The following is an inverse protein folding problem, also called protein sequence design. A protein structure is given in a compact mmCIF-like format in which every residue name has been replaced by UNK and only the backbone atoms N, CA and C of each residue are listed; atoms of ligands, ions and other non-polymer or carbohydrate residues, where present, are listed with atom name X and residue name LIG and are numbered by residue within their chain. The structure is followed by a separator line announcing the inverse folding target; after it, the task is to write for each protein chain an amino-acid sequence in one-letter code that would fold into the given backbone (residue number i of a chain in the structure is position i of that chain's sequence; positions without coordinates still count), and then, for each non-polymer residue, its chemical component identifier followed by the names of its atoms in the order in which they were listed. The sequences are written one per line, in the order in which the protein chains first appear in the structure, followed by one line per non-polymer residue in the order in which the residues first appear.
data_IF_191525564810
#
_entry.id   IF_191525564810
#
_cell.length_a   1.000
_cell.length_b   1.000
_cell.length_c   1.000
_cell.angle_alpha   90.00
_cell.angle_beta   90.00
_cell.angle_gamma   90.00
#
_symmetry.space_group_name_H-M   'P 1'
#
loop_
_entity.id
_entity.type
_entity.pdbx_description
1 polymer ?
#
# COMPACT_ATOMS: atom_id res chain seq x y z
N UNK A 1 9.04 20.90 -12.70
CA UNK A 1 8.60 20.42 -11.36
C UNK A 1 8.30 19.21 -11.08
N UNK A 2 8.45 18.45 -9.93
CA UNK A 2 9.10 17.38 -9.76
C UNK A 2 7.75 16.74 -9.61
N UNK A 3 7.12 15.50 -9.88
CA UNK A 3 5.76 14.92 -9.58
C UNK A 3 6.23 14.22 -8.07
N UNK A 4 4.87 14.39 -7.90
CA UNK A 4 4.76 13.67 -6.41
C UNK A 4 5.20 12.21 -6.36
N UNK A 5 5.49 12.14 -5.27
CA UNK A 5 5.38 10.51 -5.23
C UNK A 5 4.54 9.80 -4.50
N UNK A 6 3.86 8.45 -5.37
CA UNK A 6 2.64 7.77 -5.18
C UNK A 6 2.96 6.93 -3.97
N UNK A 7 1.60 7.10 -3.03
CA UNK A 7 2.00 5.92 -2.19
C UNK A 7 0.63 5.10 -1.83
N UNK A 8 0.66 3.78 -2.29
CA UNK A 8 -0.64 3.21 -1.71
C UNK A 8 -0.85 2.76 -0.46
N UNK A 9 -2.18 2.50 -0.12
CA UNK A 9 -2.23 2.61 1.63
C UNK A 9 -3.10 1.19 1.56
N UNK A 10 -2.73 0.02 2.14
CA UNK A 10 -3.63 -1.03 1.49
C UNK A 10 -4.05 -1.76 3.54
N UNK A 11 -5.24 -1.24 3.64
CA UNK A 11 -5.28 -1.38 4.93
C UNK A 11 -6.88 -1.03 5.41
N UNK A 12 -7.55 -2.41 6.23
CA UNK A 12 -8.81 -2.47 6.20
C UNK A 12 -9.01 -1.69 7.81
N UNK A 13 -8.74 -1.03 7.95
CA UNK A 13 -8.96 0.05 9.38
C UNK A 13 -8.93 1.62 8.65
N UNK A 14 -10.10 2.10 7.60
CA UNK A 14 -10.28 3.33 7.48
C UNK A 14 -9.34 4.70 8.75
N UNK A 15 -9.27 4.02 9.72
CA UNK A 15 -9.01 4.96 10.81
C UNK A 15 -7.66 5.40 10.51
N UNK A 16 -7.07 3.98 11.09
CA UNK A 16 -5.49 4.42 10.02
C UNK A 16 -5.15 4.46 8.84
N UNK A 17 -5.48 3.77 8.06
CA UNK A 17 -5.13 4.40 6.95
C UNK A 17 -5.38 5.53 6.52
N UNK A 18 -6.19 6.61 7.03
CA UNK A 18 -6.95 8.05 6.68
C UNK A 18 -5.72 8.59 7.64
N UNK A 19 -4.83 8.22 8.57
CA UNK A 19 -4.54 8.59 9.92
C UNK A 19 -2.94 8.82 8.54
N UNK A 20 -2.76 8.07 7.91
CA UNK A 20 -1.80 7.60 7.47
C UNK A 20 -1.19 8.65 6.40
N UNK A 21 -2.59 8.36 5.83
CA UNK A 21 -2.94 9.34 4.31
C UNK A 21 -2.47 10.75 4.66
N UNK A 22 -3.51 11.71 5.67
CA UNK A 22 -3.60 12.45 6.07
C UNK A 22 -1.65 13.07 6.44
N UNK A 23 -0.87 12.29 7.23
CA UNK A 23 0.34 12.82 7.39
C UNK A 23 1.22 12.46 6.04
N UNK A 24 1.10 11.31 4.85
CA UNK A 24 1.86 11.59 4.12
C UNK A 24 1.28 12.99 3.24
N UNK A 25 0.48 13.14 2.87
CA UNK A 25 -0.13 14.20 2.29
C UNK A 25 0.08 15.20 2.90
N UNK A 26 0.45 15.62 3.92
CA UNK A 26 1.10 17.13 4.71
C UNK A 26 3.08 16.60 4.02
N UNK A 27 3.26 15.88 3.86
CA UNK A 27 4.74 15.59 3.52
C UNK A 27 4.82 15.44 1.75
N UNK A 28 3.62 16.22 1.72
CA UNK A 28 3.61 16.60 -0.51
C UNK A 28 3.87 14.90 -0.82
N UNK A 29 3.48 13.92 -0.26
CA UNK A 29 3.06 12.74 -0.93
C UNK A 29 1.29 12.55 -1.62
N UNK A 30 1.26 11.72 -2.85
CA UNK A 30 0.30 11.71 -3.50
C UNK A 30 -0.52 10.41 -2.56
N UNK A 31 -1.57 9.82 -1.78
CA UNK A 31 -1.59 8.72 -1.53
C UNK A 31 -3.58 8.36 -2.15
N UNK A 32 -3.36 7.15 -1.51
CA UNK A 32 -4.75 6.57 -1.98
C UNK A 32 -4.78 4.98 -1.42
N UNK A 33 -5.93 5.10 -0.79
CA UNK A 33 -6.05 4.14 -0.17
C UNK A 33 -7.05 3.16 -0.18
N UNK A 34 -6.75 1.72 -0.16
CA UNK A 34 -7.81 0.73 -0.57
C UNK A 34 -7.67 -0.49 0.74
N UNK A 35 -8.78 -0.87 0.64
CA UNK A 35 -9.32 -1.74 1.51
C UNK A 35 -9.11 -3.04 1.80
N UNK A 36 -8.95 -3.85 0.51
CA UNK A 36 -8.72 -5.26 0.59
C UNK A 36 -7.88 -5.53 -0.75
N UNK A 37 -7.29 -6.73 -0.90
CA UNK A 37 -5.96 -7.21 -1.07
C UNK A 37 -6.50 -7.36 -2.82
N UNK A 38 -7.90 -7.44 -3.28
CA UNK A 38 -7.82 -7.79 -4.98
C UNK A 38 -7.86 -6.47 -5.08
N UNK A 39 -8.54 -5.09 -4.56
CA UNK A 39 -8.72 -3.79 -4.87
C UNK A 39 -7.16 -3.47 -4.64
N UNK A 40 -6.14 -4.09 -3.91
CA UNK A 40 -4.78 -3.74 -3.83
C UNK A 40 -4.36 -3.59 -5.39
N UNK A 41 -4.13 -5.21 -5.63
CA UNK A 41 -3.56 -5.58 -6.83
C UNK A 41 -4.16 -4.71 -8.19
N UNK A 42 -5.49 -4.40 -7.98
CA UNK A 42 -6.13 -3.60 -8.99
C UNK A 42 -5.84 -2.50 -9.40
N UNK A 43 -5.69 -1.61 -8.30
CA UNK A 43 -5.08 -0.31 -7.88
C UNK A 43 -4.20 -0.06 -8.07
N UNK A 44 -2.99 -1.34 -7.95
CA UNK A 44 -1.34 -1.32 -8.21
C UNK A 44 -1.13 -1.22 -9.90
N UNK A 45 -1.98 -1.62 -10.80
CA UNK A 45 -1.95 -1.61 -12.00
C UNK A 45 -1.94 -0.06 -12.18
N UNK A 46 -3.33 0.59 -11.83
CA UNK A 46 -3.40 2.33 -12.63
C UNK A 46 -2.87 2.95 -11.78
N UNK A 47 -2.89 3.05 -10.52
CA UNK A 47 -2.14 4.35 -9.97
C UNK A 47 -0.59 4.26 -9.71
N UNK A 48 -0.08 3.00 -9.91
CA UNK A 48 1.29 2.89 -10.39
C UNK A 48 2.13 3.94 -8.42
N UNK A 49 1.90 3.36 -7.86
CA UNK A 49 2.41 3.90 -6.76
C UNK A 49 4.22 3.60 -6.77
N UNK A 50 4.79 4.43 -5.89
CA UNK A 50 6.53 4.77 -5.88
C UNK A 50 6.53 3.97 -4.27
N UNK A 51 5.45 3.53 -3.57
CA UNK A 51 5.83 2.41 -2.42
C UNK A 51 4.43 2.16 -2.20
N UNK A 52 4.15 0.80 -1.26
CA UNK A 52 3.40 0.32 -0.89
C UNK A 52 3.32 0.23 0.88
N UNK A 53 2.34 0.71 1.44
CA UNK A 53 2.31 0.14 3.19
C UNK A 53 1.44 -0.62 2.98
N UNK A 54 1.29 -1.60 3.61
CA UNK A 54 0.23 -3.16 3.18
C UNK A 54 0.27 -3.65 4.41
N UNK A 55 -1.01 -3.65 4.82
CA UNK A 55 -1.58 -4.77 6.52
C UNK A 55 -1.49 -6.32 5.97
N UNK A 56 -0.86 -6.94 6.90
CA UNK A 56 -0.69 -8.19 6.41
C UNK A 56 -2.60 -8.73 6.51
N UNK A 57 -3.28 -8.54 7.57
CA UNK A 57 -4.71 -9.03 8.06
C UNK A 57 -5.58 -8.23 7.12
N UNK A 58 -5.57 -8.68 5.90
CA UNK A 58 -6.77 -8.20 4.67
C UNK A 58 -7.35 -9.41 4.77
N UNK A 59 -9.08 -9.05 4.60
CA UNK A 59 -10.16 -9.44 4.60
C UNK A 59 -9.77 -10.45 2.37
N UNK A 60 -10.46 -11.49 2.54
CA UNK A 60 -9.75 -12.42 1.29
C UNK A 60 -8.33 -12.80 1.25
N UNK A 61 -7.89 -12.13 0.04
CA UNK A 61 -6.20 -11.96 0.03
C UNK A 61 -5.42 -11.71 0.91
N UNK A 62 -4.62 -12.42 1.92
CA UNK A 62 -3.70 -11.61 2.95
C UNK A 62 -2.72 -10.61 2.14
N UNK A 63 -2.53 -9.94 3.24
CA UNK A 63 -0.80 -9.02 2.24
C UNK A 63 0.17 -9.70 1.63
N UNK A 64 0.45 -11.24 2.49
CA UNK A 64 1.39 -11.85 2.14
C UNK A 64 1.42 -12.26 0.51
N UNK A 65 0.16 -12.79 -0.25
CA UNK A 65 0.05 -13.12 -1.40
C UNK A 65 -0.13 -11.73 -2.19
N UNK A 66 -0.79 -10.57 -1.94
CA UNK A 66 -0.47 -9.19 -2.56
C UNK A 66 0.61 -9.38 -3.09
N UNK A 67 1.50 -9.20 -1.85
CA UNK A 67 3.08 -8.79 -2.38
C UNK A 67 3.39 -9.78 -3.05
N UNK A 68 3.27 -11.00 -2.91
CA UNK A 68 3.91 -11.53 -4.01
C UNK A 68 3.63 -11.98 -5.53
N UNK A 69 2.29 -11.50 -5.73
CA UNK A 69 1.19 -11.05 -7.12
C UNK A 69 2.02 -9.88 -7.26
N UNK A 70 2.53 -8.91 -6.82
CA UNK A 70 2.62 -7.49 -6.94
C UNK A 70 4.52 -7.81 -7.51
N UNK A 71 5.13 -8.54 -6.81
CA UNK A 71 6.55 -9.25 -7.14
C UNK A 71 6.57 -9.66 -8.38
N UNK A 72 5.65 -10.33 -9.02
CA UNK A 72 5.81 -10.91 -10.56
C UNK A 72 5.94 -9.89 -11.05
N UNK A 73 5.50 -8.76 -11.46
CA UNK A 73 5.17 -7.83 -12.40
C UNK A 73 5.94 -6.40 -12.03
N UNK A 74 7.21 -6.11 -10.32
CA UNK A 74 7.10 -5.16 -9.99
C UNK A 74 8.34 -5.17 -8.47
N UNK A 75 9.52 -4.47 -8.58
CA UNK A 75 10.28 -4.39 -7.61
C UNK A 75 9.87 -2.64 -6.75
N UNK A 76 8.85 -2.54 -6.46
CA UNK A 76 8.36 -1.50 -5.53
C UNK A 76 8.63 -1.76 -4.64
N UNK A 77 9.10 -0.60 -3.57
CA UNK A 77 8.95 -0.94 -2.06
C UNK A 77 7.99 -0.97 -1.55
N UNK A 78 8.07 -2.38 -0.88
CA UNK A 78 6.35 -2.79 0.10
C UNK A 78 6.96 -2.30 1.47
N UNK A 79 6.18 -1.81 2.08
CA UNK A 79 6.69 -1.70 3.78
C UNK A 79 4.93 -2.75 4.03
N UNK A 80 5.15 -4.06 5.50
CA UNK A 80 4.02 -4.31 5.81
C UNK A 80 3.61 -4.15 7.14
N UNK A 81 2.89 -3.32 7.15
CA UNK A 81 1.93 -2.51 7.95
C UNK A 81 1.80 -3.47 9.17
N UNK A 82 2.34 -4.53 10.29
CA UNK A 82 1.92 -5.32 11.07
C UNK A 82 2.17 -5.36 12.30
N UNK A 83 2.21 -5.97 13.28
CA UNK A 83 2.39 -5.75 14.76
C UNK A 83 4.02 -6.49 14.75
N UNK A 84 4.52 -7.21 14.10
CA UNK A 84 5.60 -8.07 13.72
C UNK A 84 6.15 -7.22 12.86
N UNK A 85 6.05 -5.81 12.37
CA UNK A 85 7.12 -5.06 11.71
C UNK A 85 7.45 -5.92 10.45
N UNK A 86 7.26 -6.96 9.59
CA UNK A 86 8.23 -7.85 9.06
C UNK A 86 8.10 -6.64 7.33
N UNK A 87 8.99 -6.80 6.97
CA UNK A 87 8.95 -6.41 5.16
C UNK A 87 8.95 -7.34 4.27
N UNK A 88 8.52 -6.65 3.00
CA UNK A 88 8.57 -7.91 2.09
C UNK A 88 9.49 -7.32 0.90
N UNK A 89 10.66 -7.85 0.81
CA UNK A 89 11.47 -7.05 -0.12
C UNK A 89 11.71 -8.02 -1.33
#
# INVERSE_FOLDING_TARGET
MVAKQKILIVDDDNNIAELISLYLTKECFETKIVNDGELALKEFQTFRPNLILLDLMLPGIDGYQVCREIRHTSDVPIIMLSAKGETCL
#
